data_IF_995636294492
#
_entry.id   IF_995636294492
#
_cell.length_a   1.000
_cell.length_b   1.000
_cell.length_c   1.000
_cell.angle_alpha   90.00
_cell.angle_beta   90.00
_cell.angle_gamma   90.00
#
_symmetry.space_group_name_H-M   'P 1'
#
loop_
_entity.id
_entity.type
_entity.pdbx_description
1 polymer ?
#
# COMPACT_ATOMS: atom_id res chain seq x y z
N UNK A 1 -17.02 -17.07 -15.67
CA UNK A 1 -16.03 -16.15 -15.98
C UNK A 1 -15.18 -15.45 -14.72
N UNK A 2 -14.48 -15.73 -14.41
CA UNK A 2 -13.35 -15.38 -13.53
C UNK A 2 -12.09 -16.16 -13.90
N UNK A 3 -11.15 -16.01 -15.12
CA UNK A 3 -10.02 -16.39 -15.54
C UNK A 3 -8.96 -14.97 -15.43
N UNK A 4 -8.48 -15.04 -13.61
CA UNK A 4 -7.62 -14.14 -13.50
C UNK A 4 -6.38 -14.44 -12.77
N UNK A 5 -5.61 -15.05 -14.00
CA UNK A 5 -4.04 -15.15 -13.30
C UNK A 5 -3.67 -13.91 -13.35
N UNK A 6 -3.72 -13.01 -12.37
CA UNK A 6 -3.04 -11.76 -12.29
C UNK A 6 -1.63 -12.39 -13.07
N UNK A 7 -1.06 -11.24 -14.00
CA UNK A 7 0.26 -11.65 -14.42
C UNK A 7 1.13 -11.34 -13.88
N UNK A 8 1.20 -10.42 -12.26
CA UNK A 8 1.66 -10.11 -11.61
C UNK A 8 2.15 -11.42 -10.01
N UNK A 9 1.74 -12.27 -10.23
CA UNK A 9 1.40 -13.49 -8.84
C UNK A 9 2.24 -14.15 -9.51
N UNK A 10 3.54 -14.14 -8.39
CA UNK A 10 4.95 -14.78 -8.10
C UNK A 10 5.10 -15.91 -6.84
N UNK A 11 6.18 -16.26 -6.63
CA UNK A 11 5.98 -17.50 -5.56
C UNK A 11 6.13 -16.38 -4.27
N UNK A 12 5.72 -16.82 -3.04
CA UNK A 12 5.13 -16.51 -1.90
C UNK A 12 4.64 -15.47 -1.92
N UNK A 13 3.54 -15.67 -2.42
CA UNK A 13 2.14 -14.34 -2.17
C UNK A 13 1.37 -15.12 -1.48
N UNK A 14 0.60 -14.15 -0.82
CA UNK A 14 -0.97 -14.89 -0.36
C UNK A 14 -1.87 -14.54 -1.51
N UNK A 15 -2.59 -15.58 -1.83
CA UNK A 15 -3.87 -16.15 -3.03
C UNK A 15 -5.36 -16.46 -2.19
N UNK A 16 -6.42 -16.50 -2.50
CA UNK A 16 -7.12 -16.76 -2.83
C UNK A 16 -7.29 -17.78 -4.00
N UNK A 17 -7.73 -18.97 -3.52
CA UNK A 17 -7.66 -20.13 -4.53
C UNK A 17 -9.01 -20.48 -4.52
N UNK A 18 -9.93 -20.42 -5.58
CA UNK A 18 -10.80 -21.29 -6.23
C UNK A 18 -10.98 -22.52 -7.05
N UNK A 19 -11.41 -23.55 -6.36
CA UNK A 19 -11.48 -24.87 -6.73
C UNK A 19 -12.40 -25.82 -6.00
N UNK A 20 -11.83 -27.08 -6.18
CA UNK A 20 -12.09 -28.43 -5.93
C UNK A 20 -11.49 -29.63 -5.83
N UNK A 21 -11.44 -30.49 -4.63
CA UNK A 21 -10.84 -30.87 -3.89
C UNK A 21 -11.07 -32.68 -3.91
N UNK A 22 -10.20 -33.25 -4.39
CA UNK A 22 -9.93 -35.05 -4.80
C UNK A 22 -8.98 -35.56 -4.66
N UNK A 23 -8.58 -36.80 -3.88
CA UNK A 23 -7.51 -37.58 -3.80
C UNK A 23 -6.42 -36.97 -3.25
N UNK A 24 -6.82 -35.88 -2.33
CA UNK A 24 -5.56 -35.25 -1.52
C UNK A 24 -5.00 -34.41 -2.26
N UNK A 25 -5.40 -33.70 -3.36
CA UNK A 25 -5.44 -32.64 -4.26
C UNK A 25 -6.41 -31.41 -4.47
N UNK A 26 -5.91 -30.05 -4.21
CA UNK A 26 -6.72 -28.98 -4.46
C UNK A 26 -6.34 -28.81 -5.91
N UNK A 27 -7.74 -28.62 -6.64
CA UNK A 27 -7.62 -28.44 -8.39
C UNK A 27 -7.87 -27.31 -7.85
N UNK A 28 -7.38 -26.33 -8.55
CA UNK A 28 -7.90 -24.42 -8.69
C UNK A 28 -8.68 -24.19 -10.37
N UNK A 29 -9.23 -23.20 -9.77
CA UNK A 29 -10.02 -23.14 -10.89
C UNK A 29 -9.45 -21.21 -11.41
N UNK A 30 -10.00 -21.01 -10.21
CA UNK A 30 -9.38 -19.27 -9.96
C UNK A 30 -8.51 -18.68 -9.13
N UNK A 31 -7.77 -18.08 -9.15
CA UNK A 31 -7.01 -17.25 -8.44
C UNK A 31 -6.89 -15.88 -8.01
N UNK A 32 -6.97 -15.29 -7.37
CA UNK A 32 -7.33 -14.27 -6.89
C UNK A 32 -6.36 -13.39 -5.70
N UNK A 33 -6.06 -12.13 -5.74
CA UNK A 33 -5.56 -11.57 -4.37
C UNK A 33 -6.75 -11.50 -3.46
N UNK A 34 -6.15 -11.21 -1.94
CA UNK A 34 -7.00 -10.80 -1.09
C UNK A 34 -7.16 -9.87 -1.29
N UNK A 35 -9.00 -9.27 -1.23
CA UNK A 35 -9.08 -7.42 -1.47
C UNK A 35 -8.35 -6.27 -0.85
N UNK A 36 -7.68 -5.60 -0.95
CA UNK A 36 -6.90 -4.38 -0.35
C UNK A 36 -8.35 -3.76 0.69
N UNK A 37 -7.63 -3.42 1.81
CA UNK A 37 -8.42 -2.90 2.71
C UNK A 37 -8.32 -1.47 2.74
N UNK A 38 -9.16 -0.73 2.38
CA UNK A 38 -9.20 0.76 2.64
C UNK A 38 -9.02 0.82 4.29
N UNK A 39 -8.08 2.32 4.45
CA UNK A 39 -7.88 2.83 5.41
C UNK A 39 -8.54 3.35 6.62
N UNK A 40 -9.92 3.98 5.84
CA UNK A 40 -10.90 4.30 6.82
C UNK A 40 -11.57 3.11 7.32
N UNK A 41 -11.52 2.10 6.47
CA UNK A 41 -12.59 0.71 6.97
C UNK A 41 -11.45 0.46 7.95
N UNK A 42 -9.89 0.16 7.78
CA UNK A 42 -9.28 -0.01 9.14
C UNK A 42 -9.54 0.77 10.22
N UNK A 43 -9.04 2.09 10.31
CA UNK A 43 -9.68 2.62 11.13
C UNK A 43 -11.15 2.54 12.16
N UNK A 44 -11.76 2.01 11.39
CA UNK A 44 -13.46 1.73 11.93
C UNK A 44 -13.28 0.86 12.65
N UNK A 45 -12.82 -0.25 12.43
CA UNK A 45 -12.48 -1.37 13.48
C UNK A 45 -11.23 -1.10 14.23
N UNK A 46 -10.03 -0.66 14.00
CA UNK A 46 -8.72 -0.39 15.11
C UNK A 46 -8.44 0.72 15.85
N UNK A 47 -10.05 1.91 15.45
CA UNK A 47 -10.14 3.30 15.98
C UNK A 47 -8.72 4.21 15.44
N UNK A 48 -8.13 4.92 16.55
CA UNK A 48 -6.48 6.21 16.22
C UNK A 48 -4.90 5.34 16.47
N UNK A 49 -5.87 4.12 16.71
CA UNK A 49 -4.53 3.36 17.21
C UNK A 49 -3.40 3.91 16.30
N UNK A 50 -1.85 4.26 16.57
CA UNK A 50 -0.72 4.66 15.62
C UNK A 50 0.07 3.52 15.31
N UNK A 51 -0.63 2.56 13.89
CA UNK A 51 0.20 1.63 13.42
C UNK A 51 1.43 2.38 12.38
N UNK A 52 1.31 3.87 12.07
CA UNK A 52 2.36 4.41 11.68
C UNK A 52 3.83 4.63 12.65
N UNK A 53 3.58 4.80 13.61
CA UNK A 53 4.65 5.14 14.37
C UNK A 53 5.00 7.10 14.72
N UNK A 54 5.89 7.15 15.70
CA UNK A 54 6.53 7.99 15.10
C UNK A 54 5.74 8.69 16.98
N UNK A 55 5.77 10.52 17.14
CA UNK A 55 5.80 10.41 18.42
C UNK A 55 4.52 10.71 18.75
N UNK A 56 3.40 10.75 17.87
CA UNK A 56 1.70 10.72 18.22
C UNK A 56 1.27 9.48 19.29
N UNK A 57 0.62 9.96 20.28
CA UNK A 57 -0.07 8.98 21.27
C UNK A 57 -0.76 7.84 19.93
N UNK A 58 -1.61 8.61 19.14
CA UNK A 58 -2.67 8.46 18.13
C UNK A 58 -1.99 8.57 16.81
N UNK A 59 -2.91 8.08 15.66
CA UNK A 59 -2.81 8.08 14.21
C UNK A 59 -3.27 9.61 14.02
N UNK A 60 -2.16 10.11 13.56
CA UNK A 60 -1.65 11.34 12.59
C UNK A 60 -3.17 11.61 12.15
N UNK A 61 -3.80 11.04 11.51
CA UNK A 61 -4.70 11.37 11.09
C UNK A 61 -6.16 11.79 11.32
N UNK A 62 -5.75 11.53 13.07
CA UNK A 62 -7.43 11.72 13.38
C UNK A 62 -7.04 12.92 14.53
N UNK A 63 -6.31 13.26 14.09
CA UNK A 63 -5.82 14.99 14.29
C UNK A 63 -6.48 16.38 13.34
N UNK A 64 -7.28 16.54 13.60
CA UNK A 64 -8.42 17.78 13.25
C UNK A 64 -7.17 19.29 13.10
N UNK A 65 -5.93 19.19 14.06
CA UNK A 65 -5.32 20.59 13.98
C UNK A 65 -4.38 19.97 12.79
N UNK A 66 -3.98 18.79 12.69
CA UNK A 66 -2.97 18.65 11.63
C UNK A 66 -3.69 18.58 10.46
N UNK A 67 -4.93 17.93 10.15
CA UNK A 67 -5.66 18.52 8.77
C UNK A 67 -6.26 19.92 8.42
N UNK A 68 -6.04 20.46 9.55
CA UNK A 68 -6.25 22.45 8.80
C UNK A 68 -5.06 22.78 9.07
N UNK A 69 -3.58 22.38 9.34
CA UNK A 69 -2.29 22.84 8.87
C UNK A 69 -1.77 22.30 7.35
N UNK A 70 -2.22 21.08 7.37
CA UNK A 70 -2.60 20.49 5.65
C UNK A 70 -2.58 21.59 5.09
N UNK A 71 -3.95 21.87 5.43
CA UNK A 71 -5.01 22.42 4.48
C UNK A 71 -4.45 24.11 4.49
N UNK A 72 -4.06 24.48 4.85
CA UNK A 72 -3.34 25.92 4.88
C UNK A 72 -2.46 26.21 4.59
N UNK A 73 -1.47 24.84 4.31
CA UNK A 73 -0.25 25.20 4.16
C UNK A 73 -0.03 24.77 2.03
N UNK A 74 -1.02 25.66 1.40
CA UNK A 74 -0.91 24.84 0.46
C UNK A 74 0.53 25.12 -0.38
N UNK A 75 1.45 26.05 -0.46
CA UNK A 75 3.04 25.81 -0.84
C UNK A 75 3.76 24.68 -0.34
N UNK A 76 3.25 23.64 0.78
CA UNK A 76 3.75 22.33 1.27
C UNK A 76 3.93 21.61 0.18
N UNK A 77 5.54 21.20 -0.20
CA UNK A 77 5.98 20.35 -1.28
C UNK A 77 6.91 19.31 -1.13
N UNK A 78 6.55 17.62 -1.93
CA UNK A 78 7.59 16.71 -1.48
C UNK A 78 8.30 16.95 -3.19
N UNK A 79 9.37 16.57 -2.73
CA UNK A 79 10.28 16.36 -4.12
C UNK A 79 10.94 14.96 -4.21
N UNK A 80 9.96 13.74 -4.79
CA UNK A 80 10.41 12.50 -4.71
C UNK A 80 11.47 11.95 -5.75
N UNK A 81 12.92 11.36 -5.83
CA UNK A 81 13.23 11.39 -6.65
C UNK A 81 14.29 10.01 -6.32
N UNK A 82 14.72 9.06 -7.39
CA UNK A 82 15.24 8.08 -7.31
C UNK A 82 16.34 7.88 -8.39
N UNK A 83 17.22 7.14 -7.80
CA UNK A 83 18.45 6.56 -8.74
C UNK A 83 19.53 7.42 -9.58
N UNK A 84 19.53 8.83 -8.57
CA UNK A 84 20.70 9.76 -8.87
C UNK A 84 21.77 9.30 -8.57
N UNK A 85 22.41 9.04 -10.03
CA UNK A 85 23.58 8.56 -10.22
C UNK A 85 24.39 10.21 -10.26
N UNK A 86 24.84 10.44 -8.79
CA UNK A 86 25.88 11.34 -9.23
C UNK A 86 27.32 11.54 -9.59
N UNK A 87 28.12 10.28 -9.91
CA UNK A 87 28.88 10.22 -10.47
C UNK A 87 28.32 10.83 -12.05
N UNK A 88 27.33 10.88 -13.22
CA UNK A 88 27.15 11.41 -14.40
C UNK A 88 27.12 12.42 -13.90
N UNK A 89 28.16 12.92 -14.82
CA UNK A 89 28.09 14.75 -15.22
C UNK A 89 26.67 15.21 -15.53
N UNK A 90 25.89 14.53 -16.52
CA UNK A 90 24.30 14.69 -16.69
C UNK A 90 23.72 14.89 -15.87
N UNK A 91 23.51 14.46 -14.95
CA UNK A 91 23.27 14.19 -13.89
C UNK A 91 23.10 15.65 -12.52
N UNK A 92 23.80 16.18 -12.63
CA UNK A 92 24.81 16.44 -11.86
C UNK A 92 24.57 17.87 -12.40
N UNK A 93 24.64 18.34 -13.98
CA UNK A 93 24.26 19.40 -14.65
C UNK A 93 22.69 19.98 -14.56
N UNK A 94 21.70 18.68 -14.30
CA UNK A 94 20.06 18.76 -13.97
C UNK A 94 19.54 19.24 -12.21
N UNK A 95 20.55 18.90 -11.53
CA UNK A 95 20.35 18.71 -10.15
C UNK A 95 21.02 21.07 -9.90
#
# INVERSE_FOLDING_TARGET
MLKYMSPWATVRIFVLAEGWYEDEVFHVNGLGFPPPEPADVSRSFFGSLNFFGGPLPTCAKSSAKLAALEESNQDAMFVLLSDIWLDQVRVREKL
#
